data_IF_010685785861
#
_entry.id   IF_010685785861
#
_cell.length_a   1.000
_cell.length_b   1.000
_cell.length_c   1.000
_cell.angle_alpha   90.00
_cell.angle_beta   90.00
_cell.angle_gamma   90.00
#
_symmetry.space_group_name_H-M   'P 1'
#
loop_
_entity.id
_entity.type
_entity.pdbx_description
1 polymer ?
#
# COMPACT_ATOMS: atom_id res chain seq x y z
N UNK A 1 0.67 -10.78 -62.30
CA UNK A 1 0.70 -12.12 -61.82
C UNK A 1 -0.19 -12.98 -61.14
N UNK A 2 -1.45 -12.88 -61.18
CA UNK A 2 -2.79 -13.46 -60.41
C UNK A 2 -3.43 -13.90 -61.30
N UNK A 3 -3.17 -14.26 -62.75
CA UNK A 3 -4.08 -14.19 -63.74
C UNK A 3 -4.81 -15.77 -64.25
N UNK A 4 -4.11 -16.73 -63.07
CA UNK A 4 -3.89 -18.35 -63.89
C UNK A 4 -4.94 -18.74 -62.58
N UNK A 5 -5.44 -18.23 -61.70
CA UNK A 5 -6.10 -18.66 -60.81
C UNK A 5 -7.57 -19.28 -61.07
N UNK A 6 -8.44 -20.45 -60.65
CA UNK A 6 -9.47 -20.38 -61.02
C UNK A 6 -10.22 -19.50 -59.74
N UNK A 7 -11.10 -18.72 -60.32
CA UNK A 7 -12.51 -18.00 -59.38
C UNK A 7 -12.36 -19.00 -58.03
N UNK A 8 -12.76 -20.43 -58.15
CA UNK A 8 -12.87 -20.93 -57.10
C UNK A 8 -11.79 -20.74 -55.84
N UNK A 9 -10.67 -21.22 -56.53
CA UNK A 9 -9.09 -20.64 -55.77
C UNK A 9 -8.90 -19.84 -54.89
N UNK A 10 -9.29 -18.79 -55.23
CA UNK A 10 -9.78 -17.01 -55.22
C UNK A 10 -10.40 -16.86 -53.78
N UNK A 11 -11.32 -17.57 -54.07
CA UNK A 11 -12.39 -16.88 -52.95
C UNK A 11 -12.34 -18.43 -51.85
N UNK A 12 -11.92 -19.75 -52.15
CA UNK A 12 -11.68 -20.12 -50.69
C UNK A 12 -9.86 -19.80 -50.34
N UNK A 13 -9.04 -19.26 -50.77
CA UNK A 13 -7.98 -18.21 -50.45
C UNK A 13 -7.90 -17.00 -49.52
N UNK A 14 -9.26 -16.00 -49.88
CA UNK A 14 -9.72 -14.97 -48.82
C UNK A 14 -10.11 -15.56 -48.31
N UNK A 15 -11.31 -16.61 -48.05
CA UNK A 15 -11.96 -17.22 -46.55
C UNK A 15 -11.39 -17.62 -45.86
N UNK A 16 -9.89 -18.66 -46.14
CA UNK A 16 -8.92 -19.09 -45.33
C UNK A 16 -8.48 -18.12 -44.45
N UNK A 17 -7.66 -16.40 -45.54
CA UNK A 17 -6.51 -15.80 -45.12
C UNK A 17 -7.67 -14.68 -43.89
N UNK A 18 -9.34 -14.82 -44.08
CA UNK A 18 -10.01 -13.95 -43.32
C UNK A 18 -10.27 -14.96 -42.06
N UNK A 19 -10.21 -16.42 -41.93
CA UNK A 19 -10.24 -16.94 -40.73
C UNK A 19 -8.99 -17.31 -39.92
N UNK A 20 -8.11 -17.72 -40.68
CA UNK A 20 -6.48 -17.08 -39.95
C UNK A 20 -6.68 -16.10 -39.39
N UNK A 21 -6.45 -14.55 -40.24
CA UNK A 21 -6.66 -13.49 -39.37
C UNK A 21 -7.54 -13.42 -38.15
N UNK A 22 -8.67 -13.71 -38.19
CA UNK A 22 -9.74 -13.84 -37.13
C UNK A 22 -9.15 -14.75 -36.04
N UNK A 23 -8.64 -16.23 -36.07
CA UNK A 23 -8.12 -16.76 -35.47
C UNK A 23 -6.97 -16.12 -34.38
N UNK A 24 -5.72 -15.57 -35.14
CA UNK A 24 -4.85 -14.50 -34.58
C UNK A 24 -5.32 -13.51 -33.90
N UNK A 25 -6.46 -12.40 -34.14
CA UNK A 25 -7.11 -11.41 -33.60
C UNK A 25 -7.85 -12.15 -31.98
N UNK A 26 -7.98 -13.27 -32.32
CA UNK A 26 -8.59 -14.09 -30.84
C UNK A 26 -7.72 -14.55 -30.31
N UNK A 27 -6.76 -15.36 -30.26
CA UNK A 27 -5.43 -15.24 -29.87
C UNK A 27 -4.45 -14.08 -29.03
N UNK A 28 -4.65 -13.46 -30.00
CA UNK A 28 -4.01 -11.97 -29.47
C UNK A 28 -4.93 -11.51 -28.30
N UNK A 29 -6.23 -11.33 -28.59
CA UNK A 29 -7.18 -10.71 -27.29
C UNK A 29 -6.71 -11.51 -26.22
N UNK A 30 -7.05 -13.20 -26.13
CA UNK A 30 -6.91 -13.93 -25.11
C UNK A 30 -5.73 -13.42 -24.42
N UNK A 31 -4.71 -13.37 -24.86
CA UNK A 31 -3.47 -13.07 -24.51
C UNK A 31 -3.21 -11.92 -23.79
N UNK A 32 -3.85 -10.96 -24.28
CA UNK A 32 -3.64 -9.68 -23.31
C UNK A 32 -4.98 -9.50 -22.43
N UNK A 33 -5.79 -10.64 -22.29
CA UNK A 33 -6.96 -10.39 -21.19
C UNK A 33 -5.89 -11.08 -20.15
N UNK A 34 -5.57 -12.42 -20.01
CA UNK A 34 -4.67 -13.10 -19.11
C UNK A 34 -3.49 -11.93 -18.85
N UNK A 35 -2.97 -10.96 -19.43
CA UNK A 35 -2.19 -10.20 -18.43
C UNK A 35 -2.83 -9.21 -17.67
N UNK A 36 -3.92 -8.46 -18.03
CA UNK A 36 -4.58 -7.44 -17.38
C UNK A 36 -5.43 -8.73 -16.01
N UNK A 37 -5.78 -10.00 -15.74
CA UNK A 37 -6.21 -10.36 -15.09
C UNK A 37 -5.05 -10.22 -13.59
N UNK A 38 -3.49 -11.04 -14.10
CA UNK A 38 -2.17 -10.96 -13.56
C UNK A 38 -2.14 -9.59 -12.81
N UNK A 39 -2.32 -8.07 -13.69
CA UNK A 39 -1.94 -6.99 -13.11
C UNK A 39 -3.17 -6.64 -11.71
N UNK A 40 -4.40 -7.00 -12.51
CA UNK A 40 -5.51 -7.21 -11.03
C UNK A 40 -5.39 -7.59 -9.93
N UNK A 41 -4.94 -9.14 -9.96
CA UNK A 41 -4.43 -9.73 -9.29
C UNK A 41 -3.59 -9.04 -7.93
N UNK A 42 -2.39 -8.74 -8.82
CA UNK A 42 -1.55 -7.61 -8.14
C UNK A 42 -1.64 -6.51 -7.11
N UNK A 43 -2.62 -6.08 -7.95
CA UNK A 43 -3.38 -4.84 -7.60
C UNK A 43 -3.79 -4.34 -6.24
N UNK A 44 -4.96 -6.09 -6.43
CA UNK A 44 -5.54 -6.30 -5.18
C UNK A 44 -5.34 -6.82 -3.53
N UNK A 45 -4.09 -7.86 -4.27
CA UNK A 45 -3.41 -8.27 -2.90
C UNK A 45 -2.48 -7.73 -2.77
N UNK A 46 -1.70 -7.41 -3.07
CA UNK A 46 -0.65 -6.33 -2.72
C UNK A 46 -0.64 -4.59 -2.54
N UNK A 47 -0.74 -4.35 -4.02
CA UNK A 47 -1.05 -3.04 -3.68
C UNK A 47 -2.28 -1.89 -2.63
N UNK A 48 -3.25 -2.48 -3.33
CA UNK A 48 -4.15 -2.18 -1.87
C UNK A 48 -3.90 -1.94 -0.90
N UNK A 49 -3.75 -3.31 -0.26
CA UNK A 49 -3.37 -3.96 0.97
C UNK A 49 -2.61 -2.46 1.78
N UNK A 50 -1.24 -2.63 0.86
CA UNK A 50 0.04 -1.54 1.26
C UNK A 50 -0.45 -0.57 1.50
N UNK A 51 -1.33 0.56 0.68
CA UNK A 51 -1.79 2.01 0.40
C UNK A 51 -2.34 1.82 1.82
N UNK A 52 -3.63 1.07 1.66
CA UNK A 52 -4.44 1.11 3.16
C UNK A 52 -3.50 1.05 4.58
N UNK A 53 -2.83 0.00 4.62
CA UNK A 53 -1.67 0.21 5.68
C UNK A 53 -1.16 1.20 6.38
N UNK A 54 -0.25 1.52 5.01
CA UNK A 54 0.30 2.95 4.80
C UNK A 54 -0.52 3.96 5.65
N UNK A 55 -1.71 3.82 4.88
CA UNK A 55 -2.71 5.12 5.20
C UNK A 55 -2.81 5.13 6.74
N UNK A 56 -2.97 3.75 7.09
CA UNK A 56 -3.64 4.11 8.67
C UNK A 56 -2.45 4.19 9.54
N UNK A 57 -0.97 3.63 9.33
CA UNK A 57 0.38 4.61 9.94
C UNK A 57 0.59 5.68 9.88
N UNK A 58 0.23 6.60 8.81
CA UNK A 58 0.32 7.91 8.82
C UNK A 58 -1.41 8.51 9.85
N UNK A 59 -2.30 7.79 10.04
CA UNK A 59 -3.58 8.46 10.55
C UNK A 59 -3.02 8.12 12.15
N UNK A 60 -2.48 7.08 12.62
CA UNK A 60 -2.47 6.77 13.82
C UNK A 60 -1.02 7.62 14.57
N UNK A 61 0.42 7.72 13.30
CA UNK A 61 0.75 8.89 14.34
C UNK A 61 0.92 10.49 13.83
N UNK A 62 -0.29 10.48 12.93
CA UNK A 62 -0.98 12.16 13.67
C UNK A 62 -1.92 12.18 14.95
N UNK A 63 -2.25 11.34 14.90
CA UNK A 63 -3.54 10.74 15.94
C UNK A 63 -2.47 11.11 17.42
N UNK A 64 -1.26 10.24 17.47
CA UNK A 64 -0.23 10.31 18.67
C UNK A 64 -0.03 11.79 18.66
N UNK A 65 0.54 12.36 17.57
CA UNK A 65 1.18 13.59 17.88
C UNK A 65 -0.18 14.55 18.50
N UNK A 66 -1.13 14.32 17.53
CA UNK A 66 -2.26 15.36 18.05
C UNK A 66 -2.47 15.27 20.33
N UNK A 67 -2.57 13.77 20.67
CA UNK A 67 -2.66 13.67 21.74
C UNK A 67 -1.25 13.69 22.18
N UNK A 68 -0.84 13.68 22.31
CA UNK A 68 1.19 14.09 22.79
C UNK A 68 0.62 15.26 23.36
N UNK A 69 0.44 16.41 22.44
CA UNK A 69 0.21 17.76 21.81
C UNK A 69 -0.75 18.34 23.22
N UNK A 70 -1.86 17.81 23.12
CA UNK A 70 -3.03 17.40 24.25
C UNK A 70 -2.51 17.15 25.93
N UNK A 71 -1.79 16.34 26.04
CA UNK A 71 -1.61 15.96 27.26
C UNK A 71 -0.36 17.42 27.38
N UNK A 72 0.41 18.28 27.15
CA UNK A 72 1.48 18.96 27.03
C UNK A 72 0.82 20.26 27.37
N UNK A 73 -0.49 20.42 26.95
CA UNK A 73 -1.10 21.84 26.94
C UNK A 73 -2.16 21.65 28.53
N UNK A 74 -2.30 20.22 28.56
CA UNK A 74 -3.29 20.21 29.96
C UNK A 74 -2.72 20.40 31.16
N UNK A 75 -2.90 21.10 32.43
CA UNK A 75 -2.08 20.97 33.65
C UNK A 75 -3.23 20.12 34.59
N UNK A 76 -4.47 18.91 33.96
CA UNK A 76 -5.04 18.24 35.01
C UNK A 76 -4.78 16.82 35.29
N UNK A 77 -4.07 17.07 36.23
CA UNK A 77 -3.58 15.45 36.22
C UNK A 77 -4.76 14.28 36.03
N UNK A 78 -5.72 14.38 36.46
CA UNK A 78 -6.62 13.31 35.55
C UNK A 78 -6.58 13.28 34.18
N UNK A 79 -7.11 13.77 33.43
CA UNK A 79 -6.60 14.20 31.92
C UNK A 79 -5.07 13.50 31.56
N UNK A 80 -4.09 13.20 32.07
CA UNK A 80 -2.57 13.54 31.56
C UNK A 80 -3.05 11.44 31.86
N UNK A 81 -3.54 10.97 32.73
CA UNK A 81 -3.99 9.48 32.91
C UNK A 81 -4.42 8.71 31.94
N UNK A 82 -5.64 9.52 31.47
CA UNK A 82 -5.92 9.50 30.02
C UNK A 82 -5.64 8.95 29.38
N UNK A 83 -5.30 10.42 29.07
CA UNK A 83 -4.32 10.79 27.74
C UNK A 83 -3.02 9.98 27.17
N UNK A 84 -2.36 8.86 28.85
CA UNK A 84 -1.80 8.26 28.92
C UNK A 84 -1.62 7.14 28.11
N UNK A 85 -3.20 6.55 28.19
CA UNK A 85 -3.66 5.04 27.68
C UNK A 85 -3.63 5.62 26.38
N UNK A 86 -4.17 6.76 25.87
CA UNK A 86 -4.62 6.89 24.45
C UNK A 86 -3.11 7.40 23.88
N UNK A 87 -1.91 7.52 23.88
CA UNK A 87 -0.81 7.50 23.68
C UNK A 87 -0.50 5.88 23.75
N UNK A 88 -0.60 5.37 24.72
CA UNK A 88 -0.08 3.98 24.42
C UNK A 88 -1.11 2.95 23.25
N UNK A 89 -2.93 3.67 23.14
CA UNK A 89 -3.33 2.95 21.92
C UNK A 89 -2.54 3.10 21.01
N UNK A 90 -2.51 4.20 20.34
CA UNK A 90 -2.03 4.67 19.24
C UNK A 90 -0.87 4.61 18.77
N UNK A 91 0.18 4.11 19.59
CA UNK A 91 1.18 4.16 19.36
C UNK A 91 1.03 1.93 19.22
N UNK A 92 0.47 1.56 19.85
CA UNK A 92 -0.03 -0.01 19.53
C UNK A 92 -0.67 -0.43 18.10
N UNK A 93 -1.64 0.53 17.73
CA UNK A 93 -2.01 0.88 16.35
C UNK A 93 -1.37 1.28 15.33
N UNK A 94 -0.48 1.69 16.01
CA UNK A 94 0.59 2.44 14.32
C UNK A 94 1.27 0.99 14.15
N UNK A 95 1.93 0.49 15.35
CA UNK A 95 2.86 -0.95 15.45
C UNK A 95 2.10 -1.64 14.53
N UNK A 96 0.67 -2.14 14.79
CA UNK A 96 0.31 -3.12 14.26
C UNK A 96 -0.03 -3.10 12.94
N UNK A 97 -0.18 -1.51 12.68
CA UNK A 97 -0.17 -2.02 10.83
C UNK A 97 1.01 -1.46 10.33
N UNK A 98 1.84 -1.04 10.88
CA UNK A 98 3.78 -1.60 10.89
C UNK A 98 3.86 -2.95 10.52
N UNK A 99 3.43 -3.71 11.39
CA UNK A 99 3.68 -5.31 10.82
C UNK A 99 3.10 -5.77 9.75
N UNK A 100 1.48 -5.31 9.62
CA UNK A 100 0.48 -5.97 8.60
C UNK A 100 1.40 -5.35 7.36
N UNK A 101 1.41 -3.93 7.14
CA UNK A 101 2.67 -3.21 6.01
C UNK A 101 3.99 -4.29 5.78
N UNK A 102 4.77 -4.97 6.22
CA UNK A 102 5.95 -5.50 6.51
C UNK A 102 5.60 -7.30 5.82
N UNK A 103 3.77 -7.68 6.17
CA UNK A 103 4.15 -8.95 5.56
C UNK A 103 3.81 -8.58 3.85
N UNK A 104 3.53 -7.11 3.52
CA UNK A 104 3.13 -6.71 2.19
C UNK A 104 4.37 -6.71 1.32
N UNK A 105 5.80 -6.14 1.70
CA UNK A 105 6.64 -5.77 0.98
C UNK A 105 7.08 -6.57 -0.03
N UNK A 106 7.07 -6.18 -1.09
CA UNK A 106 7.82 -7.45 -1.99
C UNK A 106 8.90 -7.35 -2.67
N UNK A 107 9.48 -5.74 -2.77
CA UNK A 107 10.65 -5.07 -3.58
C UNK A 107 11.53 -4.61 -1.96
N UNK A 108 13.01 -5.13 -2.39
CA UNK A 108 14.63 -4.42 -1.44
C UNK A 108 14.34 -2.84 -1.01
N UNK A 109 13.66 -2.03 -2.21
CA UNK A 109 13.68 -0.94 -1.87
C UNK A 109 12.77 -0.14 -0.88
N UNK A 110 11.52 -1.14 -0.90
CA UNK A 110 10.21 -1.00 0.04
C UNK A 110 10.67 -1.40 1.51
N UNK A 111 11.43 -2.25 1.31
CA UNK A 111 12.37 -2.95 2.60
C UNK A 111 13.46 -2.43 2.91
N UNK A 112 14.20 -1.75 2.51
CA UNK A 112 14.97 -0.67 3.20
C UNK A 112 14.23 0.87 3.54
N UNK A 113 12.82 1.16 2.49
CA UNK A 113 12.68 2.19 3.46
C UNK A 113 11.56 1.92 4.50
N UNK A 114 10.89 0.69 4.40
CA UNK A 114 9.99 0.88 6.00
C UNK A 114 11.15 -0.08 6.92
N UNK A 115 12.62 -0.47 6.57
CA UNK A 115 13.20 -0.52 7.96
C UNK A 115 13.77 1.20 8.29
N UNK A 116 14.04 2.48 7.68
CA UNK A 116 14.01 3.69 7.71
C UNK A 116 13.21 4.03 8.38
N UNK A 117 11.86 3.97 8.19
CA UNK A 117 11.07 4.37 8.88
C UNK A 117 11.12 4.16 10.02
N UNK A 118 10.84 2.77 10.56
CA UNK A 118 11.23 1.86 11.96
C UNK A 118 12.17 2.75 12.93
N UNK A 119 12.92 3.20 12.48
CA UNK A 119 14.48 3.89 12.65
C UNK A 119 13.63 5.18 13.09
N UNK A 120 13.38 6.21 12.63
CA UNK A 120 12.78 7.28 12.55
C UNK A 120 11.26 7.41 13.51
N UNK A 121 10.54 6.25 13.47
CA UNK A 121 9.65 5.90 14.61
C UNK A 121 10.34 6.13 15.95
N UNK A 122 11.31 4.47 16.38
CA UNK A 122 11.93 4.57 17.18
C UNK A 122 12.15 5.97 18.18
N UNK A 123 12.67 6.72 17.06
CA UNK A 123 14.11 7.65 17.53
C UNK A 123 12.45 9.13 18.13
N UNK A 124 11.53 8.92 17.07
CA UNK A 124 10.08 10.04 17.55
C UNK A 124 9.78 9.55 18.71
N UNK A 125 8.95 8.20 19.34
CA UNK A 125 9.03 7.65 20.17
C UNK A 125 9.79 7.69 21.37
N UNK A 126 10.64 7.88 21.38
CA UNK A 126 11.98 8.17 22.92
C UNK A 126 11.86 9.28 22.73
N UNK A 127 11.96 10.73 21.93
CA UNK A 127 11.72 11.77 22.00
C UNK A 127 10.62 12.13 22.34
N UNK A 128 9.43 11.46 22.65
CA UNK A 128 8.28 11.83 23.01
C UNK A 128 7.76 11.28 24.52
N UNK A 129 8.65 10.18 24.65
CA UNK A 129 8.85 9.43 26.08
C UNK A 129 8.87 10.75 27.27
N UNK A 130 10.27 11.24 26.91
CA UNK A 130 10.93 12.38 27.48
C UNK A 130 10.40 13.27 27.88
N UNK A 131 9.73 14.15 26.47
CA UNK A 131 9.02 15.42 27.06
C UNK A 131 7.83 14.95 27.55
N UNK A 132 7.37 13.71 27.29
CA UNK A 132 5.94 13.62 28.42
C UNK A 132 6.33 13.14 30.02
N UNK A 133 7.39 12.93 30.25
CA UNK A 133 8.10 12.57 31.81
C UNK A 133 8.26 14.33 32.21
N UNK A 134 9.03 15.14 31.56
CA UNK A 134 9.05 16.77 31.94
C UNK A 134 8.04 17.26 32.41
N UNK A 135 6.71 16.74 31.29
CA UNK A 135 5.25 17.29 31.23
C UNK A 135 4.92 16.78 33.06
N UNK A 136 4.81 15.64 32.95
CA UNK A 136 4.53 14.82 34.19
C UNK A 136 5.18 15.68 35.53
N UNK A 137 6.32 15.73 35.48
CA UNK A 137 7.10 16.08 36.63
C UNK A 137 6.95 17.63 36.90
N UNK A 138 6.51 18.48 36.31
CA UNK A 138 5.90 20.17 36.29
C UNK A 138 6.97 21.06 35.63
N UNK A 139 8.05 19.97 34.82
CA UNK A 139 8.95 20.63 34.56
C UNK A 139 8.65 21.31 33.38
N UNK A 140 8.06 22.63 32.87
CA UNK A 140 7.77 23.20 31.88
C UNK A 140 8.62 24.76 31.31
#
# INVERSE_FOLDING_TARGET
>A
MFSTFSIRTKIIAVVAFMTVSMALLGLFAASQMRSMDLSTQELQTQWLPSVRWLGEMRTQGARHRAVVRDHLLSKDPAFHRENDKQVAARMADFMRAAKLYQELIATEDERRIAQQLQQVWKGYVSATEEVLAHARNGDN
#
